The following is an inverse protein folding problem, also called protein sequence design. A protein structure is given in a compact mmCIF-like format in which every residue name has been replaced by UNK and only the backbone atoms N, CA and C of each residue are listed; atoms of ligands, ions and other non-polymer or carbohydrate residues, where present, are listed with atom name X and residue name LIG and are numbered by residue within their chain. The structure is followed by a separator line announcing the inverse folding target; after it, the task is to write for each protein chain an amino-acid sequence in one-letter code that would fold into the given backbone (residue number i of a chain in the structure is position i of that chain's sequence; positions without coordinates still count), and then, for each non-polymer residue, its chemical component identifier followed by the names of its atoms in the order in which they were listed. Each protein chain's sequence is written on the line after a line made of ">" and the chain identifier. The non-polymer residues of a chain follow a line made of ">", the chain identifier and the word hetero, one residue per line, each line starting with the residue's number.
data_IF_675864420177
#
_entry.id   IF_675864420177
#
_cell.length_a   1.000
_cell.length_b   1.000
_cell.length_c   1.000
_cell.angle_alpha   90.00
_cell.angle_beta   90.00
_cell.angle_gamma   90.00
#
_symmetry.space_group_name_H-M   'P 1'
#
loop_
_entity.id
_entity.type
_entity.pdbx_description
1 polymer ?
#
# COMPACT_ATOMS: atom_id res chain seq x y z
N UNK A 1 -8.27 1.38 -21.45
CA UNK A 1 -9.79 1.10 -21.61
C UNK A 1 -9.69 0.31 -20.09
N UNK A 2 -8.91 -0.99 -19.66
CA UNK A 2 -9.52 -2.03 -18.39
C UNK A 2 -8.89 -1.23 -17.18
N UNK A 3 -8.16 -0.16 -17.04
CA UNK A 3 -8.37 0.84 -15.62
C UNK A 3 -9.62 1.32 -15.83
N UNK A 4 -10.01 2.01 -16.79
CA UNK A 4 -11.32 3.02 -16.69
C UNK A 4 -12.63 1.89 -16.24
N UNK A 5 -12.46 0.63 -16.84
CA UNK A 5 -13.49 0.23 -16.58
C UNK A 5 -13.63 -0.75 -14.76
N UNK A 6 -12.14 -0.89 -14.23
CA UNK A 6 -12.26 -1.40 -12.78
C UNK A 6 -12.41 -0.36 -12.33
N UNK A 7 -12.60 1.17 -12.56
CA UNK A 7 -12.71 2.21 -11.88
C UNK A 7 -14.41 2.55 -11.59
N UNK A 8 -14.75 2.26 -12.70
CA UNK A 8 -16.58 2.20 -13.06
C UNK A 8 -16.94 1.58 -12.18
N UNK A 9 -16.43 0.25 -12.01
CA UNK A 9 -17.02 -0.70 -11.12
C UNK A 9 -17.09 -0.60 -9.90
N UNK A 10 -15.31 -0.01 -9.42
CA UNK A 10 -15.24 0.31 -8.14
C UNK A 10 -16.34 1.29 -7.19
N UNK A 11 -16.37 2.38 -8.64
CA UNK A 11 -17.56 3.71 -7.79
C UNK A 11 -18.72 2.99 -7.73
N UNK A 12 -19.42 2.21 -8.91
CA UNK A 12 -20.70 1.61 -8.74
C UNK A 12 -20.94 0.44 -7.26
N UNK A 13 -19.94 0.47 -6.91
CA UNK A 13 -19.96 -0.69 -5.57
C UNK A 13 -19.71 0.04 -4.52
N UNK A 14 -19.03 1.19 -4.42
CA UNK A 14 -18.82 2.13 -3.30
C UNK A 14 -20.14 2.96 -3.16
N UNK A 15 -21.23 3.38 -4.63
CA UNK A 15 -22.24 3.78 -4.59
C UNK A 15 -23.60 2.93 -3.36
N UNK A 16 -23.36 1.69 -4.46
CA UNK A 16 -24.37 0.85 -3.76
C UNK A 16 -24.53 0.30 -2.47
N UNK A 17 -22.89 0.04 -1.98
CA UNK A 17 -22.83 -1.21 -0.87
C UNK A 17 -22.04 0.06 0.50
N UNK A 18 -22.24 1.18 0.13
CA UNK A 18 -21.09 2.14 1.05
C UNK A 18 -21.48 3.71 0.70
N UNK A 19 -20.47 4.56 0.71
CA UNK A 19 -20.72 6.09 1.01
C UNK A 19 -19.80 6.38 0.12
N UNK A 20 -19.94 7.30 -0.77
CA UNK A 20 -19.28 8.61 -1.02
C UNK A 20 -18.67 9.47 -0.63
N UNK A 21 -17.67 9.57 -0.39
CA UNK A 21 -17.26 11.04 -0.22
C UNK A 21 -16.76 12.48 -0.61
N UNK A 22 -16.28 11.47 -1.62
CA UNK A 22 -15.81 12.70 -3.05
C UNK A 22 -15.54 12.03 -3.75
N UNK A 23 -15.35 12.62 -5.32
CA UNK A 23 -14.88 11.57 -6.60
C UNK A 23 -16.47 10.83 -7.29
N UNK A 24 -15.59 9.82 -7.31
CA UNK A 24 -16.58 8.35 -8.00
C UNK A 24 -16.93 8.86 -9.26
N UNK A 25 -16.86 9.53 -10.18
CA UNK A 25 -16.99 10.37 -11.65
C UNK A 25 -16.08 10.61 -12.49
N UNK A 26 -16.48 9.88 -13.61
CA UNK A 26 -15.31 9.75 -15.10
C UNK A 26 -15.92 12.04 -15.36
N UNK A 27 -14.23 12.02 -15.63
CA UNK A 27 -14.10 13.67 -16.24
C UNK A 27 -14.11 13.41 -17.96
N UNK A 28 -15.38 13.20 -18.44
CA UNK A 28 -15.71 13.48 -19.84
C UNK A 28 -15.99 14.59 -20.57
N UNK A 29 -15.52 15.69 -19.70
CA UNK A 29 -16.26 17.23 -20.57
C UNK A 29 -15.22 17.60 -21.05
N UNK A 30 -15.44 18.61 -22.44
CA UNK A 30 -14.70 19.11 -23.43
C UNK A 30 -12.79 18.50 -23.41
N UNK A 31 -12.15 19.51 -23.26
CA UNK A 31 -10.41 18.43 -23.62
C UNK A 31 -10.24 16.97 -22.89
N UNK A 32 -10.87 16.79 -22.06
CA UNK A 32 -10.83 15.21 -20.79
C UNK A 32 -11.87 14.35 -21.77
N UNK A 33 -12.43 15.13 -22.77
CA UNK A 33 -13.53 13.69 -23.50
C UNK A 33 -12.34 13.14 -24.78
N UNK A 34 -10.91 13.44 -24.45
CA UNK A 34 -10.11 12.55 -25.23
C UNK A 34 -8.93 12.01 -24.72
N UNK A 35 -9.43 11.41 -23.27
CA UNK A 35 -8.60 10.97 -22.65
C UNK A 35 -9.21 9.94 -21.34
N UNK A 36 -8.72 9.25 -20.70
CA UNK A 36 -9.41 8.28 -19.54
C UNK A 36 -8.75 9.16 -18.20
N UNK A 37 -9.75 10.15 -17.69
CA UNK A 37 -10.28 10.92 -17.18
C UNK A 37 -11.19 10.53 -15.70
N UNK A 38 -10.52 10.73 -13.98
CA UNK A 38 -11.24 10.01 -13.60
C UNK A 38 -11.15 11.26 -12.21
N UNK A 39 -12.26 11.38 -11.36
CA UNK A 39 -12.07 11.93 -10.62
C UNK A 39 -11.45 11.43 -9.27
N UNK A 40 -10.48 11.67 -8.83
CA UNK A 40 -10.20 11.14 -6.85
C UNK A 40 -10.84 10.70 -6.36
N UNK A 41 -11.37 9.35 -5.78
CA UNK A 41 -12.18 8.89 -4.56
C UNK A 41 -12.36 8.89 -3.75
N UNK A 42 -12.72 8.86 -2.91
CA UNK A 42 -12.59 8.53 -1.18
C UNK A 42 -14.20 8.40 -0.60
N UNK A 43 -14.40 7.41 -0.21
CA UNK A 43 -15.67 6.83 0.21
C UNK A 43 -14.88 5.69 1.37
N UNK A 44 -16.24 5.74 2.45
CA UNK A 44 -16.57 4.36 3.33
C UNK A 44 -17.27 3.41 2.79
N UNK A 45 -17.05 2.11 3.33
CA UNK A 45 -17.40 1.24 3.23
C UNK A 45 -17.46 -0.10 4.60
N UNK A 46 -18.25 -0.93 4.13
CA UNK A 46 -17.89 -2.04 5.41
C UNK A 46 -16.42 -2.47 5.07
N UNK A 47 -15.94 -2.94 6.39
CA UNK A 47 -14.66 -3.49 6.58
C UNK A 47 -14.26 -4.69 5.51
N UNK A 48 -15.37 -5.62 5.62
CA UNK A 48 -15.82 -6.71 4.83
C UNK A 48 -15.43 -6.93 3.54
N UNK A 49 -15.99 -5.51 2.72
CA UNK A 49 -16.06 -5.83 1.80
C UNK A 49 -14.64 -5.84 1.01
N UNK A 50 -14.86 -6.50 -0.63
CA UNK A 50 -13.71 -6.88 -1.04
C UNK A 50 -12.71 -5.71 -1.53
N UNK A 51 -12.92 -4.18 -1.28
CA UNK A 51 -12.31 -3.21 -1.85
C UNK A 51 -11.28 -2.64 -0.90
N UNK A 52 -11.75 -3.25 0.57
CA UNK A 52 -10.50 -3.16 1.52
C UNK A 52 -9.28 -4.09 0.74
N UNK A 53 -9.49 -4.99 0.71
CA UNK A 53 -8.41 -6.17 0.21
C UNK A 53 -7.85 -6.27 -1.22
N UNK A 54 -8.83 -5.97 -2.18
CA UNK A 54 -8.23 -6.48 -3.44
C UNK A 54 -7.05 -5.01 -3.91
N UNK A 55 -6.38 -5.08 -4.54
CA UNK A 55 -5.21 -3.82 -5.31
C UNK A 55 -5.80 -3.28 -6.47
N UNK A 56 -6.78 -1.99 -6.12
CA UNK A 56 -7.57 -1.20 -7.19
C UNK A 56 -6.53 -0.91 -8.13
N UNK A 57 -5.07 -0.08 -7.70
CA UNK A 57 -4.29 0.27 -8.78
C UNK A 57 -4.91 1.85 -9.98
N UNK A 58 -5.82 2.27 -8.89
CA UNK A 58 -7.12 3.61 -9.16
C UNK A 58 -6.55 4.88 -8.33
N UNK A 59 -6.65 5.74 -8.24
CA UNK A 59 -7.12 7.11 -7.36
C UNK A 59 -8.52 6.60 -7.07
N UNK A 60 -8.45 6.18 -6.05
CA UNK A 60 -9.37 5.24 -5.19
C UNK A 60 -8.73 5.18 -3.63
N UNK A 61 -9.33 5.42 -2.63
CA UNK A 61 -8.80 5.76 -1.08
C UNK A 61 -10.49 5.56 -0.50
N UNK A 62 -10.28 4.24 0.56
CA UNK A 62 -11.45 4.44 1.47
C UNK A 62 -10.62 4.59 2.91
N UNK A 63 -11.48 5.47 3.60
CA UNK A 63 -11.41 5.61 4.90
C UNK A 63 -12.35 4.96 5.63
N UNK A 64 -11.82 4.40 7.25
CA UNK A 64 -12.53 4.29 8.27
C UNK A 64 -12.03 4.59 9.60
N UNK A 65 -13.31 4.62 10.66
CA UNK A 65 -13.17 5.36 11.94
C UNK A 65 -12.73 3.76 12.79
N UNK A 66 -11.25 4.14 13.56
CA UNK A 66 -11.47 3.17 14.59
C UNK A 66 -11.87 3.19 16.07
N UNK A 67 -11.59 2.56 16.97
CA UNK A 67 -11.33 3.25 18.25
C UNK A 67 -10.44 2.78 19.05
N UNK A 68 -9.22 2.50 18.34
CA UNK A 68 -8.07 2.10 19.19
C UNK A 68 -6.75 1.55 17.59
N UNK A 69 -5.62 1.98 18.55
CA UNK A 69 -4.12 1.89 17.51
C UNK A 69 -3.98 0.35 17.14
N UNK A 70 -4.75 -0.32 18.12
CA UNK A 70 -4.89 -1.88 18.29
C UNK A 70 -5.67 -2.43 17.19
N UNK A 71 -7.08 -2.17 16.84
CA UNK A 71 -7.94 -2.03 15.81
C UNK A 71 -7.39 -1.88 14.28
N UNK A 72 -6.63 -0.49 14.47
CA UNK A 72 -6.28 -0.07 13.52
C UNK A 72 -4.99 -1.24 12.52
N UNK A 73 -4.43 -1.84 13.64
CA UNK A 73 -3.31 -1.95 12.90
C UNK A 73 -3.85 -3.45 12.78
N UNK A 74 -4.83 -4.03 13.27
CA UNK A 74 -4.87 -5.13 13.00
C UNK A 74 -6.02 -4.84 11.31
N UNK A 75 -6.70 -4.06 11.51
CA UNK A 75 -7.34 -4.01 10.38
C UNK A 75 -6.54 -3.54 8.73
N UNK A 76 -5.39 -2.88 9.31
CA UNK A 76 -4.18 -2.69 8.29
C UNK A 76 -3.44 -4.12 7.98
N UNK A 77 -3.19 -5.22 9.20
CA UNK A 77 -3.04 -6.12 8.26
C UNK A 77 -3.56 -7.62 7.83
N UNK A 78 -4.73 -6.97 7.95
CA UNK A 78 -5.81 -8.21 7.38
C UNK A 78 -5.80 -7.90 5.68
N UNK A 79 -4.73 -7.77 5.23
CA UNK A 79 -4.76 -7.91 3.33
C UNK A 79 -3.29 -8.91 3.58
N UNK A 80 -3.39 -9.56 2.16
CA UNK A 80 -2.62 -10.23 1.48
C UNK A 80 -1.11 -9.56 1.43
N UNK A 81 -1.09 -8.16 1.43
CA UNK A 81 -0.37 -7.32 0.78
C UNK A 81 0.34 -6.60 2.12
N UNK A 82 1.57 -6.09 1.85
CA UNK A 82 2.60 -5.39 3.05
C UNK A 82 3.56 -4.81 2.25
N UNK A 83 3.52 -3.91 1.56
CA UNK A 83 4.34 -3.16 0.78
C UNK A 83 4.95 -2.07 1.71
N UNK A 84 4.09 -0.94 1.88
CA UNK A 84 4.41 -0.21 2.76
C UNK A 84 3.05 0.66 3.97
N UNK A 85 3.54 1.31 4.58
CA UNK A 85 2.39 1.72 6.12
C UNK A 85 2.96 2.79 6.65
N UNK A 86 1.87 3.27 6.74
CA UNK A 86 2.29 5.17 7.52
C UNK A 86 1.95 5.31 8.49
N UNK A 87 2.00 5.69 10.04
CA UNK A 87 1.53 6.29 11.04
C UNK A 87 1.74 8.12 11.27
N UNK A 88 0.51 8.29 11.81
CA UNK A 88 0.55 9.97 12.28
C UNK A 88 -0.36 9.33 13.25
N UNK A 89 0.87 9.52 14.48
CA UNK A 89 -0.03 9.84 15.87
C UNK A 89 1.29 10.15 17.29
N UNK A 90 0.61 9.76 18.00
CA UNK A 90 1.25 10.35 19.53
C UNK A 90 2.70 9.20 19.77
N UNK A 91 3.86 10.01 20.38
CA UNK A 91 5.02 9.62 20.23
C UNK A 91 5.18 8.26 21.18
N UNK A 92 4.29 8.04 21.94
CA UNK A 92 4.27 6.78 22.97
C UNK A 92 3.48 5.60 22.12
N UNK A 93 2.90 6.02 21.03
CA UNK A 93 1.78 4.69 20.38
C UNK A 93 3.19 4.29 19.38
N UNK A 94 3.89 4.79 18.83
CA UNK A 94 5.29 4.16 18.10
C UNK A 94 5.85 3.04 18.35
N UNK A 95 5.95 2.62 19.23
CA UNK A 95 6.98 1.55 19.52
C UNK A 95 5.57 0.24 19.06
N UNK A 96 4.67 0.58 19.75
CA UNK A 96 3.92 -0.54 19.36
C UNK A 96 2.94 -0.52 17.62
N UNK A 97 3.22 0.50 17.24
CA UNK A 97 3.21 0.26 15.82
C UNK A 97 4.10 -0.07 14.78
N UNK A 98 5.04 -0.09 15.21
CA UNK A 98 6.46 -0.71 14.24
C UNK A 98 6.69 -2.29 14.96
N UNK A 99 6.52 -2.70 15.92
CA UNK A 99 6.11 -3.74 16.53
C UNK A 99 5.35 -4.06 15.46
N UNK A 100 4.01 -4.45 15.49
CA UNK A 100 2.91 -5.27 15.34
C UNK A 100 2.81 -4.43 13.54
N UNK A 101 3.24 -3.93 12.83
CA UNK A 101 2.39 -3.82 11.71
C UNK A 101 3.14 -4.03 10.32
N UNK A 102 2.86 -5.15 9.60
CA UNK A 102 3.31 -6.51 8.70
C UNK A 102 3.16 -5.39 7.32
N UNK A 103 4.44 -4.84 7.14
CA UNK A 103 4.65 -3.94 6.05
C UNK A 103 6.23 -3.93 5.63
N UNK A 104 7.20 -4.24 5.29
CA UNK A 104 8.40 -4.02 4.64
C UNK A 104 8.50 -2.74 4.59
N UNK A 105 8.24 -1.76 4.47
CA UNK A 105 8.99 -0.36 4.64
C UNK A 105 7.34 0.71 5.35
N UNK A 106 8.10 1.10 6.24
CA UNK A 106 7.21 1.85 7.47
C UNK A 106 7.80 3.02 7.84
N UNK A 107 6.83 4.15 7.69
CA UNK A 107 7.11 5.87 7.85
C UNK A 107 6.22 6.24 9.15
N UNK A 108 6.77 7.35 9.79
CA UNK A 108 5.64 7.87 10.74
C UNK A 108 6.03 9.13 10.99
N UNK A 109 4.96 10.07 10.96
CA UNK A 109 4.91 11.48 11.25
C UNK A 109 5.41 12.07 10.01
N UNK A 110 5.58 11.52 9.02
CA UNK A 110 6.22 12.43 7.78
C UNK A 110 5.55 13.23 7.29
N UNK A 111 6.08 14.13 7.06
CA UNK A 111 4.98 15.51 6.64
C UNK A 111 4.96 15.40 4.74
N UNK A 112 5.73 14.64 4.23
CA UNK A 112 5.38 14.68 2.90
C UNK A 112 5.24 13.10 2.38
N UNK A 113 4.25 12.37 1.89
CA UNK A 113 3.84 11.48 1.56
C UNK A 113 4.54 10.73 0.86
N UNK A 114 5.44 9.68 0.55
CA UNK A 114 5.74 9.35 -0.27
C UNK A 114 5.56 8.17 -0.34
N UNK A 115 4.05 7.52 -1.46
CA UNK A 115 4.00 6.35 -1.52
C UNK A 115 5.07 4.92 -1.45
N UNK A 116 6.02 5.16 -1.38
CA UNK A 116 7.17 4.26 -1.22
C UNK A 116 7.81 4.43 0.21
N UNK A 117 7.73 5.41 0.51
CA UNK A 117 8.31 5.58 2.09
C UNK A 117 10.23 5.44 2.10
N UNK A 118 11.01 4.91 1.15
CA UNK A 118 11.94 4.37 1.47
C UNK A 118 13.27 5.25 0.60
N UNK A 119 14.58 5.65 1.21
CA UNK A 119 15.11 6.30 0.37
C UNK A 119 15.91 5.13 0.06
N UNK A 120 16.11 5.23 -1.69
CA UNK A 120 17.50 4.39 -2.38
C UNK A 120 18.88 4.50 -1.41
N UNK A 121 19.56 3.53 -1.27
CA UNK A 121 21.02 3.64 -0.77
C UNK A 121 20.69 3.85 0.63
N UNK A 122 19.98 4.42 1.52
CA UNK A 122 19.77 3.85 2.89
C UNK A 122 19.03 2.95 3.60
N UNK A 123 17.88 2.81 2.80
CA UNK A 123 16.93 2.07 2.90
C UNK A 123 16.41 0.91 2.07
N UNK A 124 16.12 -0.20 2.51
CA UNK A 124 16.09 -1.49 1.79
C UNK A 124 14.46 -1.12 1.41
N UNK A 125 13.80 -1.47 -0.04
CA UNK A 125 12.61 -1.17 -0.72
C UNK A 125 12.10 -2.71 -1.01
N UNK A 126 11.21 -3.06 -0.33
CA UNK A 126 10.46 -3.99 -0.64
C UNK A 126 9.44 -4.36 0.18
N UNK A 127 7.93 -5.41 -0.04
CA UNK A 127 7.12 -5.38 0.62
C UNK A 127 7.21 -7.21 1.35
N UNK A 128 6.22 -7.15 2.07
CA UNK A 128 6.02 -8.46 2.96
C UNK A 128 4.56 -8.68 2.37
N UNK A 129 4.30 -10.62 2.85
CA UNK A 129 3.49 -11.17 1.97
C UNK A 129 3.57 -11.22 0.99
N UNK A 130 2.68 -11.20 0.25
CA UNK A 130 2.36 -10.81 -1.17
C UNK A 130 2.83 -9.78 -1.92
N UNK A 131 3.60 -8.85 -1.15
CA UNK A 131 4.37 -7.72 -1.77
C UNK A 131 6.03 -7.77 -1.82
N UNK A 132 5.80 -9.03 -1.53
CA UNK A 132 7.31 -9.56 -1.86
C UNK A 132 7.70 -11.12 -1.26
N UNK A 133 8.60 -11.11 -2.57
CA UNK A 133 9.05 -12.89 -3.22
C UNK A 133 9.78 -13.49 -1.95
N UNK A 134 11.00 -12.67 -1.63
CA UNK A 134 12.13 -13.26 -1.04
C UNK A 134 12.92 -12.47 0.68
N UNK A 135 12.09 -11.72 0.82
CA UNK A 135 12.45 -10.79 1.97
C UNK A 135 13.42 -9.89 1.97
N UNK A 136 14.06 -9.76 0.81
CA UNK A 136 15.63 -9.38 0.50
C UNK A 136 15.42 -8.40 -0.82
N UNK A 137 14.80 -6.86 0.28
CA UNK A 137 14.41 -5.37 -0.72
C UNK A 137 15.41 -5.29 -1.91
N UNK A 138 15.03 -4.66 -2.62
CA UNK A 138 15.90 -3.66 -3.51
C UNK A 138 16.83 -2.81 -2.55
N UNK A 139 17.97 -2.62 -2.97
CA UNK A 139 18.44 -1.57 -2.26
C UNK A 139 19.36 -2.00 -0.79
N UNK A 140 19.41 -3.18 -0.23
CA UNK A 140 19.59 -3.56 0.58
C UNK A 140 20.95 -3.86 0.40
N UNK A 141 21.47 -4.64 1.61
CA UNK A 141 23.42 -5.25 1.33
C UNK A 141 23.07 -6.68 1.21
N UNK A 142 21.38 -7.68 1.22
CA UNK A 142 21.32 -8.52 1.01
C UNK A 142 20.83 -9.08 -0.75
N UNK A 143 20.40 -7.81 -1.42
CA UNK A 143 20.04 -8.41 -3.26
C UNK A 143 20.80 -8.91 -3.53
N UNK A 144 22.18 -8.22 -4.04
CA UNK A 144 23.06 -9.13 -4.65
C UNK A 144 23.17 -10.62 -3.85
N UNK A 145 23.75 -10.33 -2.96
CA UNK A 145 23.96 -11.95 -2.44
C UNK A 145 23.29 -12.95 -3.09
N UNK A 146 21.65 -12.66 -2.96
CA UNK A 146 20.56 -13.42 -3.10
C UNK A 146 20.62 -14.48 -4.65
N UNK A 147 21.87 -13.55 -5.55
CA UNK A 147 21.91 -14.45 -7.08
C UNK A 147 23.24 -14.85 -7.04
N UNK A 148 23.62 -14.92 -6.16
CA UNK A 148 25.33 -15.09 -6.05
C UNK A 148 25.28 -16.68 -5.33
N UNK A 149 26.29 -17.36 -5.99
CA UNK A 149 26.73 -18.74 -4.98
C UNK A 149 28.21 -18.41 -4.52
N UNK A 150 28.10 -19.36 -2.99
CA UNK A 150 28.83 -19.64 -2.33
C UNK A 150 29.90 -20.67 -2.78
N UNK A 151 31.04 -20.51 -2.79
CA UNK A 151 32.37 -21.64 -3.18
C UNK A 151 32.92 -21.64 -2.08
N UNK A 152 32.97 -22.65 -1.32
CA UNK A 152 34.40 -23.38 -0.70
C UNK A 152 35.73 -23.64 -1.66
N UNK A 153 36.86 -23.18 -1.51
CA UNK A 153 38.04 -24.07 -2.39
C UNK A 153 39.25 -24.18 -1.38
N UNK A 154 39.66 -25.50 -1.36
CA UNK A 154 40.74 -25.84 -1.02
C UNK A 154 41.97 -26.58 -1.93
N UNK A 155 43.54 -25.81 -1.65
CA UNK A 155 44.20 -26.27 -2.11
C UNK A 155 45.70 -26.87 -1.46
N UNK A 156 45.95 -28.03 -1.79
CA UNK A 156 46.56 -28.26 -1.08
C UNK A 156 48.28 -28.61 -2.02
N UNK A 157 49.38 -27.98 -1.50
CA UNK A 157 50.52 -28.30 -2.52
C UNK A 157 51.25 -29.23 -2.08
#
# INVERSE_FOLDING_TARGET
>A
AGALARYRRAAEELRRDGQVLTGARVLDDGVLAHGHFVAPTIGRIDAGHRLWRDELFLPFLLVAEVESLDEAIERANATDYGLTAGFYGARDEIPAFLDRIEAGVTYVNRPQGATTGAWPGYQAFGGWKGSGSTGKAIGSFWYLPQYLREQSQTVVD
#
